data_IF_123527311105
#
_entry.id   IF_123527311105
#
_cell.length_a   1.000
_cell.length_b   1.000
_cell.length_c   1.000
_cell.angle_alpha   90.00
_cell.angle_beta   90.00
_cell.angle_gamma   90.00
#
_symmetry.space_group_name_H-M   'P 1'
#
loop_
_entity.id
_entity.type
_entity.pdbx_description
1 polymer ?
#
# COMPACT_ATOMS: atom_id res chain seq x y z
N UNK A 1 -31.14 -15.05 -69.71
CA UNK A 1 -31.03 -14.89 -68.42
C UNK A 1 -30.11 -15.49 -68.18
N UNK A 2 -28.85 -14.49 -67.80
CA UNK A 2 -27.28 -14.68 -67.70
C UNK A 2 -26.62 -13.54 -66.91
N UNK A 3 -26.63 -13.22 -65.70
CA UNK A 3 -25.14 -12.77 -65.15
C UNK A 3 -25.17 -12.57 -63.62
N UNK A 4 -24.10 -13.82 -63.22
CA UNK A 4 -23.17 -13.21 -61.68
C UNK A 4 -22.71 -11.73 -62.21
N UNK A 5 -22.18 -11.82 -60.84
CA UNK A 5 -20.98 -10.36 -59.89
C UNK A 5 -22.35 -9.48 -58.93
N UNK A 6 -21.28 -9.08 -58.37
CA UNK A 6 -19.95 -9.25 -57.38
C UNK A 6 -19.84 -9.02 -55.87
N UNK A 7 -19.28 -9.60 -55.53
CA UNK A 7 -19.39 -9.50 -54.01
C UNK A 7 -18.20 -7.80 -53.55
N UNK A 8 -18.86 -7.33 -53.06
CA UNK A 8 -18.02 -6.30 -52.16
C UNK A 8 -17.69 -5.95 -50.79
N UNK A 9 -16.51 -6.89 -50.48
CA UNK A 9 -16.02 -6.74 -49.14
C UNK A 9 -15.71 -4.75 -49.33
N UNK A 10 -16.04 -4.69 -48.47
CA UNK A 10 -15.57 -3.32 -47.91
C UNK A 10 -14.18 -3.58 -46.62
N UNK A 11 -12.76 -3.07 -47.56
CA UNK A 11 -11.70 -3.21 -46.72
C UNK A 11 -11.97 -1.95 -45.89
N UNK A 12 -12.35 -2.21 -44.71
CA UNK A 12 -12.11 -0.68 -43.48
C UNK A 12 -10.84 -0.76 -43.38
N UNK A 13 -9.87 0.48 -44.35
CA UNK A 13 -8.35 1.13 -44.03
C UNK A 13 -8.52 1.58 -42.36
N UNK A 14 -7.79 0.61 -41.70
CA UNK A 14 -7.57 1.08 -40.19
C UNK A 14 -6.35 2.21 -40.33
N UNK A 15 -6.88 3.29 -40.28
CA UNK A 15 -5.95 4.56 -39.82
C UNK A 15 -4.70 4.24 -38.98
N UNK A 16 -4.18 4.01 -38.92
CA UNK A 16 -2.72 3.86 -38.20
C UNK A 16 -2.81 4.97 -37.61
N UNK A 17 -3.17 5.96 -36.47
CA UNK A 17 -2.83 6.97 -35.84
C UNK A 17 -1.47 6.96 -35.58
N UNK A 18 -0.16 7.58 -36.22
CA UNK A 18 0.60 7.61 -35.40
C UNK A 18 0.69 9.07 -34.39
N UNK A 19 0.20 8.28 -33.42
CA UNK A 19 0.76 9.70 -32.34
C UNK A 19 2.24 9.94 -32.44
N UNK A 20 2.24 11.44 -32.89
CA UNK A 20 3.20 12.09 -32.25
C UNK A 20 3.72 12.27 -30.66
N UNK A 21 4.95 10.77 -30.91
CA UNK A 21 5.71 11.01 -29.65
C UNK A 21 6.05 12.65 -29.46
N UNK A 22 5.85 13.66 -28.87
CA UNK A 22 6.17 14.88 -28.67
C UNK A 22 7.41 14.72 -27.79
N UNK A 23 8.23 13.93 -28.22
CA UNK A 23 9.88 14.05 -27.01
C UNK A 23 9.68 15.26 -27.10
N UNK A 24 9.57 15.91 -26.10
CA UNK A 24 9.73 16.85 -25.03
C UNK A 24 11.01 17.10 -24.75
N UNK A 25 11.97 17.66 -25.89
CA UNK A 25 13.33 17.99 -25.04
C UNK A 25 12.88 19.24 -24.14
N UNK A 26 12.49 18.45 -23.07
CA UNK A 26 12.83 19.18 -21.61
C UNK A 26 14.64 19.35 -21.80
N UNK A 27 15.22 20.16 -21.87
CA UNK A 27 16.08 20.90 -20.82
C UNK A 27 16.14 20.59 -19.56
N UNK A 28 16.96 19.81 -19.47
CA UNK A 28 17.47 19.14 -17.90
C UNK A 28 17.86 20.78 -17.11
N UNK A 29 16.86 20.69 -16.34
CA UNK A 29 16.91 21.98 -15.55
C UNK A 29 17.88 21.59 -14.66
N UNK A 30 18.90 21.97 -14.43
CA UNK A 30 20.17 21.59 -13.75
C UNK A 30 19.61 21.81 -11.96
N UNK A 31 19.63 21.00 -11.32
CA UNK A 31 19.26 20.92 -9.67
C UNK A 31 19.58 21.79 -9.10
N UNK A 32 19.92 22.69 -8.64
CA UNK A 32 20.32 23.41 -7.59
C UNK A 32 21.06 22.77 -6.55
N UNK A 33 22.33 23.06 -6.52
CA UNK A 33 23.02 22.25 -5.23
C UNK A 33 22.46 22.27 -3.67
N UNK A 34 22.47 21.59 -2.53
CA UNK A 34 22.39 21.94 -1.69
C UNK A 34 23.18 23.17 -0.98
N UNK A 35 24.16 23.85 -1.16
CA UNK A 35 24.51 24.98 -0.84
C UNK A 35 24.08 26.18 -1.58
N UNK A 36 23.35 26.07 -2.51
CA UNK A 36 22.80 27.43 -3.16
C UNK A 36 21.36 27.55 -2.85
N UNK A 37 20.97 25.98 -2.30
CA UNK A 37 19.28 25.99 -2.16
C UNK A 37 19.01 26.06 -0.68
N UNK A 38 19.43 25.79 0.16
CA UNK A 38 20.27 25.62 1.92
C UNK A 38 19.08 24.85 1.99
N UNK A 39 19.48 24.66 3.25
CA UNK A 39 18.77 23.50 4.95
C UNK A 39 17.24 23.67 5.32
N UNK A 40 16.37 23.37 5.16
CA UNK A 40 14.85 23.42 5.50
C UNK A 40 14.88 23.29 6.78
N UNK A 41 15.50 23.52 7.37
CA UNK A 41 15.47 23.74 9.35
C UNK A 41 13.94 23.98 10.12
N UNK A 42 13.86 23.42 11.16
CA UNK A 42 12.45 23.45 11.88
C UNK A 42 12.58 25.14 12.17
N UNK A 43 12.98 25.60 11.81
CA UNK A 43 13.64 27.57 12.37
C UNK A 43 12.81 28.16 11.20
N UNK A 44 13.08 27.60 9.81
CA UNK A 44 12.45 27.88 8.90
C UNK A 44 11.18 28.03 8.42
N UNK A 45 10.65 29.39 8.28
CA UNK A 45 9.26 29.38 7.57
C UNK A 45 8.52 28.82 6.48
N UNK A 46 9.54 29.06 5.45
CA UNK A 46 9.52 28.59 4.06
C UNK A 46 10.51 27.81 3.47
N UNK A 47 9.71 26.20 3.67
CA UNK A 47 10.60 25.34 3.51
C UNK A 47 10.75 24.60 1.94
N UNK A 48 10.02 25.23 0.51
CA UNK A 48 9.97 25.39 -0.64
C UNK A 48 11.47 25.72 -1.53
N UNK A 49 11.42 24.74 -1.91
CA UNK A 49 12.89 24.78 -2.31
C UNK A 49 14.20 24.60 -1.88
N UNK A 50 14.42 24.34 -0.46
CA UNK A 50 15.30 23.98 0.21
C UNK A 50 15.23 21.89 0.20
N UNK A 51 16.49 22.14 0.62
CA UNK A 51 17.02 20.18 0.94
C UNK A 51 16.25 20.24 2.48
N UNK A 52 15.62 18.73 2.88
CA UNK A 52 15.50 17.88 3.91
C UNK A 52 16.80 17.49 4.57
N UNK A 53 17.31 18.36 5.91
CA UNK A 53 17.89 17.67 6.11
C UNK A 53 18.00 16.74 6.76
N UNK A 54 19.16 14.99 6.75
CA UNK A 54 19.14 13.66 6.81
C UNK A 54 19.60 13.78 8.14
N UNK A 55 18.60 12.71 9.32
CA UNK A 55 18.90 12.24 10.48
C UNK A 55 19.46 11.18 10.90
N UNK A 56 20.07 10.87 12.06
CA UNK A 56 20.07 9.67 12.37
C UNK A 56 18.67 8.94 12.83
N UNK A 57 18.28 7.46 13.39
CA UNK A 57 17.76 6.92 14.21
C UNK A 57 17.66 7.57 15.58
N UNK A 58 18.94 7.92 15.87
CA UNK A 58 19.66 8.16 17.57
C UNK A 58 19.04 9.32 17.74
N UNK A 59 19.16 10.57 16.63
CA UNK A 59 18.63 11.53 16.86
C UNK A 59 17.28 12.08 16.91
N UNK A 60 16.39 11.21 16.06
CA UNK A 60 14.89 10.63 16.09
C UNK A 60 14.64 10.45 17.82
N UNK A 61 15.08 9.70 17.96
CA UNK A 61 14.82 8.89 18.95
C UNK A 61 14.67 9.66 20.50
N UNK A 62 16.01 10.61 20.16
CA UNK A 62 16.24 11.74 21.29
C UNK A 62 15.15 12.80 21.42
N UNK A 63 14.66 13.35 19.91
CA UNK A 63 13.84 14.37 19.37
C UNK A 63 12.47 13.55 19.91
N UNK A 64 12.07 12.79 20.16
CA UNK A 64 10.94 12.40 20.40
C UNK A 64 10.78 12.30 21.71
N UNK A 65 12.05 12.07 22.42
CA UNK A 65 11.76 12.12 24.06
C UNK A 65 11.79 13.66 24.30
N UNK A 66 12.45 14.67 23.89
CA UNK A 66 13.11 15.79 23.95
C UNK A 66 11.91 16.49 24.55
N UNK A 67 11.86 17.64 25.27
CA UNK A 67 10.67 18.91 26.05
C UNK A 67 10.09 19.50 23.99
N UNK A 68 10.75 19.61 23.24
CA UNK A 68 10.73 20.06 22.11
C UNK A 68 9.66 19.42 21.98
N UNK A 69 9.54 18.49 21.23
CA UNK A 69 8.70 17.78 20.90
C UNK A 69 7.37 17.28 21.40
N UNK A 70 7.31 17.27 22.75
CA UNK A 70 6.52 17.33 23.33
C UNK A 70 5.95 18.54 23.67
N UNK A 71 6.31 19.91 23.44
CA UNK A 71 5.61 21.07 23.76
C UNK A 71 4.88 21.29 22.32
N UNK A 72 6.05 20.88 21.00
CA UNK A 72 4.97 21.10 19.64
C UNK A 72 3.86 19.71 19.28
N UNK A 73 3.70 18.79 19.98
CA UNK A 73 2.71 17.78 19.93
C UNK A 73 1.51 17.53 20.81
N UNK A 74 2.04 18.44 22.02
CA UNK A 74 1.34 18.28 23.55
C UNK A 74 0.38 16.73 23.66
N UNK A 75 1.41 15.77 23.45
CA UNK A 75 0.77 14.75 23.59
C UNK A 75 -0.33 13.79 22.77
N UNK A 76 -0.44 14.63 21.52
CA UNK A 76 -1.59 14.41 20.89
C UNK A 76 -0.51 13.59 19.42
N UNK A 77 -1.27 12.75 18.65
CA UNK A 77 -0.41 12.29 17.13
C UNK A 77 -0.33 13.38 16.48
N UNK A 78 0.68 12.92 15.71
CA UNK A 78 1.46 14.20 14.87
C UNK A 78 0.98 14.31 13.60
N UNK A 79 -0.11 13.38 13.39
CA UNK A 79 -1.09 13.68 12.12
C UNK A 79 -2.73 15.07 12.38
N UNK A 80 -2.62 15.02 13.29
CA UNK A 80 -3.92 15.77 14.42
C UNK A 80 -3.45 17.02 13.91
N UNK A 81 -2.52 17.54 14.50
CA UNK A 81 -1.80 19.03 14.32
C UNK A 81 -1.48 19.25 12.68
N UNK A 82 -2.49 18.73 11.56
CA UNK A 82 -1.73 18.87 10.42
C UNK A 82 -3.56 18.80 9.78
N UNK A 83 -3.43 20.17 8.50
CA UNK A 83 -4.84 20.24 7.89
C UNK A 83 -4.39 20.51 6.64
N UNK A 84 -4.92 19.41 5.45
CA UNK A 84 -4.99 19.82 3.93
C UNK A 84 -5.53 21.10 3.50
N UNK A 85 -5.11 21.90 2.86
CA UNK A 85 -5.57 22.87 1.62
C UNK A 85 -6.32 22.25 0.37
N UNK A 86 -7.91 22.36 0.65
CA UNK A 86 -8.78 21.48 -0.72
C UNK A 86 -9.28 22.40 -0.91
N UNK A 87 -10.33 22.20 -2.09
CA UNK A 87 -11.39 23.28 -2.66
C UNK A 87 -12.52 22.49 -1.73
N UNK A 88 -13.09 23.02 -1.26
CA UNK A 88 -15.05 22.32 -1.19
C UNK A 88 -15.07 21.48 0.30
N UNK A 89 -16.03 20.67 0.17
CA UNK A 89 -16.14 19.82 1.68
C UNK A 89 -15.37 18.85 1.45
N UNK A 90 -14.78 18.90 2.83
CA UNK A 90 -13.62 17.50 3.43
C UNK A 90 -14.35 15.83 3.25
N UNK A 91 -15.25 15.77 2.91
CA UNK A 91 -16.09 14.52 2.56
C UNK A 91 -15.34 14.02 1.30
N UNK A 92 -15.65 14.78 0.05
CA UNK A 92 -15.79 15.03 -1.23
C UNK A 92 -13.72 15.27 -2.12
N UNK A 93 -12.95 14.93 -0.68
CA UNK A 93 -11.29 15.22 -0.95
C UNK A 93 -10.78 14.27 -1.98
N UNK A 94 -9.95 15.33 -2.81
CA UNK A 94 -9.46 14.03 -3.71
C UNK A 94 -8.09 13.81 -2.89
N UNK A 95 -7.54 12.41 -3.61
CA UNK A 95 -6.51 11.70 -2.65
C UNK A 95 -5.26 12.41 -2.45
N UNK A 96 -4.38 12.27 -1.79
CA UNK A 96 -3.19 13.03 -1.66
C UNK A 96 -2.46 13.36 -2.92
N UNK A 97 -1.51 14.03 -2.93
CA UNK A 97 -0.48 14.27 -3.46
C UNK A 97 0.25 13.10 -3.77
N UNK A 98 1.10 12.81 -5.12
CA UNK A 98 2.20 11.89 -4.73
C UNK A 98 3.38 11.75 -3.44
N UNK A 99 4.03 12.79 -3.95
CA UNK A 99 5.33 12.93 -2.88
C UNK A 99 5.04 14.67 -2.42
N UNK A 100 5.85 14.91 -1.30
CA UNK A 100 6.01 16.46 -0.78
C UNK A 100 7.61 16.73 -0.99
N UNK A 101 8.74 15.64 -1.26
CA UNK A 101 9.96 15.56 -1.28
C UNK A 101 10.25 15.10 -2.73
N UNK A 102 10.88 16.02 -3.46
CA UNK A 102 11.46 15.57 -4.68
C UNK A 102 12.52 14.09 -4.43
N UNK A 103 12.83 13.54 -5.15
CA UNK A 103 13.74 12.08 -5.17
C UNK A 103 15.40 13.02 -4.65
N UNK A 104 15.23 14.05 -4.69
CA UNK A 104 16.57 14.89 -4.75
C UNK A 104 16.43 15.31 -3.12
N UNK A 105 15.81 14.73 -2.76
CA UNK A 105 15.38 15.61 -0.97
C UNK A 105 14.96 16.88 -0.74
N UNK A 106 14.26 17.63 -2.25
CA UNK A 106 13.78 19.65 -2.16
C UNK A 106 12.51 19.23 -1.56
N UNK A 107 12.14 20.28 -0.99
CA UNK A 107 10.67 20.54 -1.22
C UNK A 107 10.24 20.91 -1.94
N UNK A 108 8.95 20.42 -2.69
CA UNK A 108 8.09 21.09 -3.56
C UNK A 108 6.75 22.33 -3.22
N UNK A 109 7.14 22.08 -2.17
CA UNK A 109 5.30 22.02 -1.69
C UNK A 109 5.56 23.08 0.06
N UNK A 110 5.05 24.34 -0.44
CA UNK A 110 4.66 25.06 1.50
C UNK A 110 4.67 24.48 2.68
N UNK A 111 3.31 23.85 2.62
CA UNK A 111 2.48 23.06 3.16
C UNK A 111 3.14 21.19 3.32
N UNK A 112 3.59 20.89 3.50
CA UNK A 112 4.21 19.35 3.27
C UNK A 112 3.29 18.36 4.47
N UNK A 113 3.22 17.25 4.29
CA UNK A 113 2.96 16.60 4.93
C UNK A 113 3.18 16.07 6.71
N UNK A 114 2.43 15.84 7.71
CA UNK A 114 2.57 15.69 9.35
C UNK A 114 4.08 15.44 9.56
N UNK A 115 5.02 14.25 8.13
CA UNK A 115 6.00 13.71 8.62
C UNK A 115 7.01 14.66 8.01
N UNK A 116 6.35 14.95 6.68
CA UNK A 116 7.81 15.69 5.89
C UNK A 116 8.10 17.00 6.31
N UNK A 117 6.97 17.58 7.02
CA UNK A 117 7.32 19.19 7.55
C UNK A 117 8.43 19.24 8.50
N UNK A 118 8.36 17.77 9.02
CA UNK A 118 9.81 18.02 10.79
C UNK A 118 10.59 17.30 10.38
N UNK A 119 12.12 17.70 10.13
CA UNK A 119 13.29 17.66 10.11
C UNK A 119 13.78 15.84 10.46
N UNK A 120 13.23 15.96 12.17
CA UNK A 120 13.94 14.72 12.77
C UNK A 120 12.66 13.48 12.68
N UNK A 121 11.81 13.54 11.70
CA UNK A 121 10.73 12.53 11.73
C UNK A 121 10.46 11.97 10.06
N UNK A 122 10.83 10.80 9.95
CA UNK A 122 10.71 9.99 9.04
C UNK A 122 10.75 8.12 9.39
N UNK A 123 9.95 7.50 8.63
CA UNK A 123 9.41 6.53 8.98
C UNK A 123 10.68 5.23 9.23
N UNK A 124 10.92 4.75 10.32
CA UNK A 124 11.91 3.17 10.72
C UNK A 124 11.46 2.09 11.50
N UNK A 125 11.78 1.01 10.90
CA UNK A 125 11.16 -0.11 11.68
C UNK A 125 11.89 -0.04 12.96
N UNK A 126 12.91 0.46 13.02
CA UNK A 126 13.53 0.43 14.30
C UNK A 126 13.00 1.22 15.53
N UNK A 127 12.08 2.26 14.95
CA UNK A 127 11.37 2.90 15.98
C UNK A 127 9.85 2.82 15.74
N UNK A 128 9.46 1.93 16.68
CA UNK A 128 7.91 1.93 16.48
C UNK A 128 6.93 2.98 16.96
N UNK A 129 7.15 3.46 18.25
CA UNK A 129 6.89 4.80 18.62
C UNK A 129 6.14 5.87 17.79
N UNK A 130 6.94 5.95 16.57
CA UNK A 130 6.50 7.00 15.42
C UNK A 130 5.13 5.89 14.67
N UNK A 131 5.43 5.12 14.57
CA UNK A 131 4.68 4.07 13.51
C UNK A 131 3.25 3.76 14.21
N UNK A 132 3.35 3.72 15.08
CA UNK A 132 2.20 2.96 16.13
C UNK A 132 1.36 4.22 16.37
N UNK A 133 1.69 5.73 16.05
CA UNK A 133 0.96 6.98 15.83
C UNK A 133 -0.54 6.65 14.58
N UNK A 134 0.47 6.11 13.39
CA UNK A 134 -0.44 6.11 12.34
C UNK A 134 -1.08 4.85 12.31
N UNK A 135 -1.41 3.90 13.29
CA UNK A 135 -2.29 2.77 13.26
C UNK A 135 -3.30 3.15 14.06
N UNK A 136 -4.50 1.92 13.62
CA UNK A 136 -6.07 2.31 14.13
C UNK A 136 -6.00 1.31 15.75
N UNK A 137 -6.83 2.28 16.57
CA UNK A 137 -6.76 2.00 18.08
C UNK A 137 -6.63 0.49 18.50
N UNK A 138 -5.90 0.27 18.88
CA UNK A 138 -5.56 -1.76 18.92
C UNK A 138 -5.41 -2.51 17.75
N UNK A 139 -5.19 -1.98 16.92
CA UNK A 139 -4.92 -2.56 15.72
C UNK A 139 -3.45 -2.17 14.55
N UNK A 140 -3.06 -3.34 14.00
CA UNK A 140 -1.59 -3.01 13.24
C UNK A 140 -2.10 -2.65 11.85
N UNK A 141 -3.22 -2.04 11.41
CA UNK A 141 -3.73 -1.42 9.79
C UNK A 141 -3.25 -0.12 10.50
N UNK A 142 -2.92 0.44 9.13
CA UNK A 142 -2.50 1.50 9.22
C UNK A 142 -3.81 2.48 8.61
N UNK A 143 -4.13 3.46 9.29
CA UNK A 143 -5.18 4.34 9.18
C UNK A 143 -5.24 4.78 7.94
N UNK A 144 -6.56 4.80 7.22
CA UNK A 144 -6.41 5.66 5.63
C UNK A 144 -6.08 6.42 5.53
N UNK A 145 -5.22 6.62 4.24
CA UNK A 145 -4.80 7.80 3.84
C UNK A 145 -5.02 9.56 3.96
N UNK A 146 -6.13 9.38 3.77
CA UNK A 146 -7.23 10.57 4.02
C UNK A 146 -7.01 11.33 5.52
N UNK A 147 -7.02 10.32 6.85
CA UNK A 147 -7.31 10.41 7.70
C UNK A 147 -5.89 10.82 8.27
N UNK A 148 -4.88 9.68 7.23
CA UNK A 148 -3.54 10.58 7.91
C UNK A 148 -3.02 11.47 7.48
N UNK A 149 -3.14 12.07 6.15
CA UNK A 149 -2.39 13.37 5.91
C UNK A 149 -1.36 13.58 5.24
N UNK A 150 -0.94 11.73 4.54
CA UNK A 150 0.31 11.89 4.59
C UNK A 150 0.44 12.33 3.07
N UNK A 151 1.61 12.06 2.10
CA UNK A 151 1.74 11.73 0.94
C UNK A 151 1.76 10.34 0.89
N UNK A 152 1.33 10.00 -0.85
CA UNK A 152 0.93 8.47 -1.03
C UNK A 152 2.43 7.96 -0.93
N UNK A 153 3.55 8.28 -1.09
CA UNK A 153 5.32 7.80 -1.11
C UNK A 153 5.31 7.84 0.44
N UNK A 154 5.06 8.75 1.56
CA UNK A 154 5.12 8.51 2.60
C UNK A 154 4.23 7.27 3.52
N UNK A 155 3.20 7.23 2.69
CA UNK A 155 2.60 6.13 3.37
C UNK A 155 2.44 5.06 2.71
N UNK A 156 2.90 4.47 1.63
CA UNK A 156 3.71 3.45 0.93
C UNK A 156 5.37 3.35 1.86
N UNK A 157 5.88 4.17 2.05
CA UNK A 157 6.58 3.86 3.06
C UNK A 157 6.75 3.65 4.59
N UNK A 158 5.37 3.61 4.83
CA UNK A 158 5.07 3.67 6.39
C UNK A 158 4.15 2.55 6.21
N UNK A 159 3.83 1.43 5.29
CA UNK A 159 3.38 0.30 4.68
C UNK A 159 4.63 -0.86 4.91
N UNK A 160 6.01 0.01 4.00
CA UNK A 160 6.41 -1.29 3.76
C UNK A 160 7.52 -1.04 5.27
N UNK A 161 7.91 0.01 6.01
CA UNK A 161 8.53 -0.06 7.73
C UNK A 161 7.58 -0.92 8.59
N UNK A 162 5.60 -0.96 8.23
CA UNK A 162 5.10 -2.08 9.21
C UNK A 162 5.39 -3.21 9.15
N UNK A 163 5.74 -3.56 7.23
CA UNK A 163 5.82 -4.93 7.16
C UNK A 163 7.25 -5.34 7.50
N UNK A 164 8.16 -4.47 7.60
CA UNK A 164 9.31 -4.75 8.17
C UNK A 164 9.72 -4.96 9.24
N UNK A 165 8.83 -3.93 9.76
CA UNK A 165 8.91 -3.92 11.57
C UNK A 165 8.03 -5.63 12.20
N UNK A 166 7.32 -5.80 11.54
CA UNK A 166 6.56 -7.61 11.56
C UNK A 166 7.33 -8.50 11.27
N UNK A 167 8.29 -8.36 10.18
CA UNK A 167 9.35 -9.01 9.91
C UNK A 167 10.53 -9.49 11.15
N UNK A 168 10.97 -8.18 11.63
CA UNK A 168 11.84 -8.11 12.75
C UNK A 168 11.29 -8.31 14.17
N UNK A 169 9.94 -8.23 14.18
CA UNK A 169 9.53 -8.29 15.77
C UNK A 169 9.17 -7.22 16.18
N UNK A 170 9.75 -5.97 15.71
CA UNK A 170 9.51 -4.86 16.67
C UNK A 170 8.18 -4.36 16.59
N UNK A 171 7.33 -4.61 15.90
CA UNK A 171 5.76 -4.00 16.24
C UNK A 171 5.22 -5.50 16.97
N UNK A 172 4.32 -5.17 17.35
CA UNK A 172 3.19 -6.35 18.11
C UNK A 172 2.19 -6.41 17.11
N UNK A 173 1.67 -7.71 16.75
CA UNK A 173 0.98 -7.82 15.74
C UNK A 173 0.07 -9.68 16.03
N UNK A 174 -0.80 -9.49 15.86
CA UNK A 174 -1.87 -10.49 15.97
C UNK A 174 -1.39 -11.14 14.20
N UNK A 175 -0.78 -12.67 15.10
CA UNK A 175 -0.74 -13.53 13.66
C UNK A 175 -1.70 -14.92 13.62
N UNK A 176 -1.88 -14.93 12.81
CA UNK A 176 -3.49 -15.77 12.25
C UNK A 176 -2.98 -17.14 12.47
N UNK A 177 -3.50 -17.92 13.42
CA UNK A 177 -3.27 -19.08 13.58
C UNK A 177 -3.89 -20.35 12.61
N UNK A 178 -3.35 -21.00 11.86
CA UNK A 178 -4.14 -21.83 11.05
C UNK A 178 -4.35 -23.42 11.91
N UNK A 179 -5.79 -23.49 11.88
CA UNK A 179 -6.25 -24.78 12.45
C UNK A 179 -6.00 -26.24 11.19
N UNK A 180 -5.51 -27.07 11.52
CA UNK A 180 -5.39 -28.34 10.89
C UNK A 180 -6.24 -29.25 11.29
N UNK A 181 -6.16 -30.26 10.66
CA UNK A 181 -7.35 -31.32 11.01
C UNK A 181 -5.69 -32.85 10.46
N UNK A 182 -5.45 -32.58 12.07
CA UNK A 182 -4.37 -33.98 11.83
C UNK A 182 -4.51 -35.30 11.54
N UNK A 183 -6.15 -35.40 11.22
CA UNK A 183 -6.46 -36.97 11.10
C UNK A 183 -6.62 -36.87 9.25
N UNK A 184 -6.04 -36.14 8.38
CA UNK A 184 -6.38 -36.16 7.28
C UNK A 184 -5.13 -36.91 6.81
N UNK A 185 -4.08 -36.21 7.82
CA UNK A 185 -2.62 -36.27 7.74
C UNK A 185 -2.04 -37.76 7.99
N UNK A 186 -2.38 -37.92 8.93
CA UNK A 186 -2.12 -39.36 9.37
C UNK A 186 -2.67 -40.17 10.08
N UNK A 187 -3.08 -41.45 9.72
CA UNK A 187 -4.15 -42.65 9.68
C UNK A 187 -4.15 -43.13 10.97
N UNK A 188 -2.84 -42.84 11.80
CA UNK A 188 -2.93 -43.46 12.94
C UNK A 188 -3.25 -42.23 14.20
N UNK A 189 -3.46 -40.67 13.82
CA UNK A 189 -4.26 -39.96 14.56
C UNK A 189 -5.91 -40.07 15.02
N UNK A 190 -6.54 -40.39 15.82
CA UNK A 190 -7.36 -40.59 16.21
C UNK A 190 -8.04 -39.59 16.76
N UNK A 191 -7.15 -38.95 17.91
CA UNK A 191 -8.09 -37.78 18.86
C UNK A 191 -8.59 -36.54 17.68
N UNK A 192 -9.71 -36.13 18.77
CA UNK A 192 -10.60 -35.12 18.22
C UNK A 192 -9.88 -33.87 18.15
N UNK A 193 -9.75 -33.13 16.98
CA UNK A 193 -9.22 -31.67 16.63
C UNK A 193 -10.10 -30.61 17.70
N UNK A 194 -8.90 -30.23 18.33
CA UNK A 194 -9.56 -28.89 19.39
C UNK A 194 -9.74 -28.45 18.64
N UNK A 195 -10.92 -27.36 19.43
CA UNK A 195 -12.02 -26.38 18.86
C UNK A 195 -11.27 -25.35 18.53
N UNK A 196 -11.13 -24.63 17.41
CA UNK A 196 -10.65 -23.87 16.50
C UNK A 196 -10.26 -22.50 17.15
N UNK A 197 -8.37 -22.00 16.89
CA UNK A 197 -8.46 -20.69 17.67
C UNK A 197 -8.45 -19.61 16.86
N UNK A 198 -9.35 -18.66 17.19
CA UNK A 198 -9.50 -17.71 16.46
C UNK A 198 -8.38 -16.37 17.22
N UNK A 199 -7.77 -16.23 16.61
CA UNK A 199 -6.49 -15.10 17.31
C UNK A 199 -6.36 -13.86 16.36
N UNK A 200 -6.92 -13.71 15.00
CA UNK A 200 -6.98 -12.57 14.59
C UNK A 200 -7.98 -12.39 13.38
N UNK A 201 -9.21 -13.64 13.12
CA UNK A 201 -10.42 -13.26 12.95
C UNK A 201 -10.29 -13.42 11.45
N UNK A 202 -9.35 -14.18 10.49
CA UNK A 202 -9.11 -14.81 9.35
C UNK A 202 -9.11 -16.08 9.49
N UNK A 203 -10.85 -16.72 8.68
CA UNK A 203 -10.77 -18.06 8.95
C UNK A 203 -10.58 -18.28 7.44
N UNK A 204 -9.79 -19.66 7.46
CA UNK A 204 -9.03 -19.90 6.34
C UNK A 204 -10.43 -20.35 5.00
N UNK A 205 -11.78 -20.52 5.98
CA UNK A 205 -13.06 -20.40 5.11
C UNK A 205 -13.64 -19.28 4.34
N UNK A 206 -13.28 -18.03 4.85
CA UNK A 206 -13.39 -16.52 4.41
C UNK A 206 -12.34 -16.36 3.46
N UNK A 207 -11.11 -17.20 2.78
CA UNK A 207 -10.05 -16.78 2.12
C UNK A 207 -10.19 -17.73 1.13
N UNK A 208 -10.93 -18.93 1.38
CA UNK A 208 -11.02 -20.10 0.52
C UNK A 208 -12.37 -20.77 0.53
N UNK A 209 -13.36 -19.90 0.27
CA UNK A 209 -14.97 -20.24 0.14
C UNK A 209 -15.27 -21.22 -0.20
N UNK A 210 -14.61 -21.54 -1.63
CA UNK A 210 -14.77 -22.90 -2.35
C UNK A 210 -13.96 -24.77 -1.72
N UNK A 211 -14.92 -24.82 -1.97
CA UNK A 211 -14.76 -26.85 -0.73
C UNK A 211 -13.47 -27.00 -1.70
N UNK A 212 -12.75 -27.21 -0.41
CA UNK A 212 -11.51 -28.52 -0.74
C UNK A 212 -11.71 -29.30 -2.24
N UNK A 213 -11.05 -28.91 -2.94
CA UNK A 213 -11.22 -30.10 -4.03
C UNK A 213 -10.14 -31.68 -3.76
N UNK A 214 -10.68 -32.67 -3.30
CA UNK A 214 -9.73 -33.59 -3.63
C UNK A 214 -9.47 -34.09 -5.18
N UNK A 215 -8.60 -33.65 -5.47
CA UNK A 215 -8.15 -34.07 -6.57
C UNK A 215 -7.84 -35.58 -6.69
N UNK A 216 -8.53 -36.00 -7.77
CA UNK A 216 -8.35 -37.61 -7.35
C UNK A 216 -6.80 -38.05 -7.68
N UNK A 217 -6.48 -38.69 -7.04
CA UNK A 217 -4.88 -39.22 -7.16
C UNK A 217 -4.66 -40.04 -8.20
N UNK A 218 -3.85 -39.60 -8.95
CA UNK A 218 -4.00 -39.74 -10.39
C UNK A 218 -4.62 -41.57 -10.59
N UNK A 219 -5.12 -41.97 -11.06
CA UNK A 219 -5.90 -43.36 -10.80
C UNK A 219 -5.88 -43.44 -12.27
N UNK A 220 -5.23 -43.94 -13.05
CA UNK A 220 -5.36 -44.45 -14.99
C UNK A 220 -6.68 -45.08 -15.16
N UNK A 221 -7.03 -45.36 -14.21
CA UNK A 221 -8.21 -46.91 -14.80
C UNK A 221 -9.56 -47.17 -14.39
N UNK A 222 -10.52 -46.25 -13.68
CA UNK A 222 -11.61 -46.34 -13.68
C UNK A 222 -12.47 -44.94 -13.02
N UNK A 223 -13.72 -43.87 -13.51
CA UNK A 223 -14.30 -43.32 -13.40
C UNK A 223 -13.79 -41.69 -12.92
N UNK A 224 -13.26 -41.41 -14.39
CA UNK A 224 -12.52 -39.79 -14.55
C UNK A 224 -13.82 -39.43 -15.75
N UNK A 225 -14.50 -38.97 -15.18
CA UNK A 225 -16.20 -37.37 -15.72
C UNK A 225 -15.42 -36.21 -15.59
N UNK A 226 -14.41 -36.00 -16.44
CA UNK A 226 -13.72 -35.07 -17.25
C UNK A 226 -15.10 -34.09 -17.82
N UNK A 227 -16.46 -34.97 -17.96
CA UNK A 227 -17.40 -34.37 -18.69
C UNK A 227 -18.10 -32.91 -17.59
N UNK A 228 -17.73 -32.96 -15.95
CA UNK A 228 -18.45 -31.90 -15.14
C UNK A 228 -17.55 -31.03 -14.83
N UNK A 229 -16.72 -30.42 -15.63
CA UNK A 229 -15.89 -29.44 -16.07
C UNK A 229 -16.65 -27.97 -16.44
N UNK A 230 -17.55 -28.14 -17.14
CA UNK A 230 -18.34 -26.93 -17.78
C UNK A 230 -19.62 -26.53 -16.51
N UNK A 231 -19.18 -26.94 -15.32
CA UNK A 231 -19.75 -26.73 -14.38
C UNK A 231 -19.48 -25.48 -13.14
N UNK A 232 -17.87 -25.64 -13.58
CA UNK A 232 -17.11 -24.91 -13.08
C UNK A 232 -17.00 -23.40 -14.04
N UNK A 233 -16.65 -23.91 -14.92
CA UNK A 233 -16.40 -22.70 -15.90
C UNK A 233 -17.67 -21.85 -16.51
N UNK A 234 -19.09 -22.37 -16.34
CA UNK A 234 -20.23 -22.02 -16.47
C UNK A 234 -20.89 -20.66 -15.02
N UNK A 235 -20.03 -21.29 -13.95
CA UNK A 235 -20.24 -20.50 -12.51
C UNK A 235 -18.97 -19.88 -12.91
N UNK A 236 -17.61 -19.55 -13.33
CA UNK A 236 -16.67 -18.78 -13.68
C UNK A 236 -17.06 -17.40 -14.29
N UNK A 237 -17.74 -17.94 -15.59
CA UNK A 237 -18.13 -17.08 -16.56
C UNK A 237 -19.38 -16.43 -15.79
N UNK A 238 -20.39 -16.73 -15.18
CA UNK A 238 -21.57 -15.88 -14.48
C UNK A 238 -20.62 -14.58 -13.70
N UNK A 239 -19.48 -15.55 -12.62
CA UNK A 239 -18.73 -14.36 -12.16
C UNK A 239 -18.21 -13.15 -12.25
N UNK A 240 -17.88 -13.24 -13.74
CA UNK A 240 -17.21 -12.55 -14.13
C UNK A 240 -18.17 -11.12 -15.32
N UNK A 241 -18.97 -11.33 -15.29
CA UNK A 241 -20.20 -10.36 -15.64
C UNK A 241 -20.83 -10.03 -14.95
#
# INVERSE_FOLDING_TARGET
>A
FFRMLATSRTIARRLISTSRVVCCEGKAKEVPTPEEAGWAFNHVEKKKGMYKPVHSIDEQIAYMQSRAYHDAYKGLPINRWYKRNIKGQSIIQPPPRLFCIDKHGRFNVNNACPVCRDEYLFFDFRNPALIEQFLGAGTYHPIELLKTGLCREQYANLQAQILKAKEHGTLTFGVDFRNYDFRQYYSWWKTEPSEPVERAGLRLEDIHPDPLVTFPVHKPDTGNDWDQWWLRYDKFAKKAK
#
